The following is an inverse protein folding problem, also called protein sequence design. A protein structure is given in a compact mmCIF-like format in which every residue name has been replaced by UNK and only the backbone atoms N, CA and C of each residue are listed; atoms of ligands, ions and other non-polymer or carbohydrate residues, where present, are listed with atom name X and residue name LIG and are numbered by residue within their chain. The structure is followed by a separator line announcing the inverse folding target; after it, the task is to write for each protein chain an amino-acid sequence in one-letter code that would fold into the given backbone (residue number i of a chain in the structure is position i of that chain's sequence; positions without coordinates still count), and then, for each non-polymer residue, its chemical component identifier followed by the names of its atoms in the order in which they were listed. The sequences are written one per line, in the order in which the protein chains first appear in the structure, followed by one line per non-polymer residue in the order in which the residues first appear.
data_IF_895557193376
#
_entry.id   IF_895557193376
#
_cell.length_a   1.000
_cell.length_b   1.000
_cell.length_c   1.000
_cell.angle_alpha   90.00
_cell.angle_beta   90.00
_cell.angle_gamma   90.00
#
_symmetry.space_group_name_H-M   'P 1'
#
loop_
_entity.id
_entity.type
_entity.pdbx_description
1 polymer ?
#
# COMPACT_ATOMS: atom_id res chain seq x y z
N UNK A 1 -16.45 6.18 -21.65
CA UNK A 1 -16.26 5.77 -20.39
C UNK A 1 -15.18 6.63 -20.09
N UNK A 2 -14.76 6.92 -18.73
CA UNK A 2 -13.92 8.15 -18.49
C UNK A 2 -13.67 7.30 -17.16
N UNK A 3 -12.24 7.92 -16.46
CA UNK A 3 -11.91 8.00 -14.92
C UNK A 3 -12.96 8.63 -13.98
N UNK A 4 -12.84 9.65 -13.98
CA UNK A 4 -14.29 10.32 -13.01
C UNK A 4 -15.35 8.99 -13.01
N UNK A 5 -16.07 8.25 -13.64
CA UNK A 5 -16.80 7.29 -14.14
C UNK A 5 -16.65 5.69 -12.81
N UNK A 6 -15.25 5.11 -12.88
CA UNK A 6 -14.45 4.35 -11.89
C UNK A 6 -14.52 5.33 -10.70
N UNK A 7 -13.80 6.48 -10.56
CA UNK A 7 -13.59 6.82 -9.45
C UNK A 7 -15.39 6.81 -8.76
N UNK A 8 -16.61 7.69 -9.29
CA UNK A 8 -17.64 7.54 -8.48
C UNK A 8 -18.11 5.81 -8.21
N UNK A 9 -17.84 5.43 -8.74
CA UNK A 9 -18.51 3.78 -8.43
C UNK A 9 -17.37 3.33 -7.10
N UNK A 10 -16.29 3.57 -7.04
CA UNK A 10 -15.95 3.45 -6.14
C UNK A 10 -16.12 3.80 -4.88
N UNK A 11 -16.14 5.30 -5.33
CA UNK A 11 -17.13 6.36 -3.60
C UNK A 11 -18.29 5.61 -3.37
N UNK A 12 -19.18 5.27 -4.35
CA UNK A 12 -20.65 4.36 -4.14
C UNK A 12 -20.48 3.49 -3.21
N UNK A 13 -19.42 2.79 -3.39
CA UNK A 13 -18.86 1.44 -3.00
C UNK A 13 -18.58 1.33 -1.20
N UNK A 14 -17.28 2.27 -1.51
CA UNK A 14 -17.14 2.37 -0.06
C UNK A 14 -17.74 3.34 0.63
N UNK A 15 -19.00 3.88 0.00
CA UNK A 15 -19.86 5.08 1.24
C UNK A 15 -20.70 3.65 1.67
N UNK A 16 -21.18 2.84 0.58
CA UNK A 16 -21.87 1.69 0.89
C UNK A 16 -21.32 1.00 1.87
N UNK A 17 -20.25 0.38 1.69
CA UNK A 17 -19.38 -0.42 3.08
C UNK A 17 -19.27 0.02 4.39
N UNK A 18 -19.62 1.50 4.40
CA UNK A 18 -19.67 2.15 5.83
C UNK A 18 -20.98 2.57 6.10
N UNK A 19 -21.57 2.93 5.58
CA UNK A 19 -22.98 2.82 5.75
C UNK A 19 -23.65 1.33 6.50
N UNK A 20 -23.06 0.05 5.73
CA UNK A 20 -23.54 -1.34 6.15
C UNK A 20 -22.38 -1.27 8.35
N UNK A 21 -21.95 -0.87 8.18
CA UNK A 21 -20.92 -1.10 9.23
C UNK A 21 -21.63 -0.09 9.90
N UNK A 22 -22.17 1.21 9.93
CA UNK A 22 -22.85 1.74 11.02
C UNK A 22 -23.89 2.13 11.07
N UNK A 23 -24.82 1.09 10.24
CA UNK A 23 -26.27 0.77 10.68
C UNK A 23 -26.48 0.17 10.75
N UNK A 24 -26.95 -0.91 12.01
CA UNK A 24 -26.90 -2.47 12.15
C UNK A 24 -28.27 -2.72 12.45
N UNK A 25 -29.40 -2.11 12.09
CA UNK A 25 -30.54 -2.51 11.77
C UNK A 25 -31.17 -2.44 10.46
N UNK A 26 -30.91 -1.49 9.57
CA UNK A 26 -31.28 -0.97 8.20
C UNK A 26 -30.11 -1.76 7.21
N UNK A 27 -29.04 -1.87 7.25
CA UNK A 27 -27.85 -2.59 6.38
C UNK A 27 -28.56 -3.23 5.04
N UNK A 28 -29.20 -3.77 5.14
CA UNK A 28 -29.71 -4.92 3.87
C UNK A 28 -30.12 -3.86 2.57
N UNK A 29 -30.58 -2.90 2.75
CA UNK A 29 -30.74 -1.96 1.50
C UNK A 29 -29.28 -1.33 1.18
N UNK A 30 -28.39 -0.96 1.73
CA UNK A 30 -27.30 -0.80 1.74
C UNK A 30 -26.21 -2.02 1.23
N UNK A 31 -26.18 -2.99 1.53
CA UNK A 31 -25.98 -4.13 0.65
C UNK A 31 -26.58 -4.23 -0.54
N UNK A 32 -27.68 -4.09 -0.63
CA UNK A 32 -28.50 -4.14 -2.24
C UNK A 32 -27.93 -3.42 -2.74
N UNK A 33 -27.88 -2.10 -2.50
CA UNK A 33 -26.56 -0.54 -3.46
C UNK A 33 -25.24 -1.44 -3.21
N UNK A 34 -24.54 -2.19 -2.79
CA UNK A 34 -23.31 -2.35 -2.88
C UNK A 34 -23.11 -3.28 -3.96
N UNK A 35 -23.87 -4.52 -4.04
CA UNK A 35 -24.30 -5.09 -4.54
C UNK A 35 -24.36 -4.46 -6.29
N UNK A 36 -25.11 -3.96 -6.55
CA UNK A 36 -25.23 -3.06 -7.80
C UNK A 36 -24.13 -2.47 -8.25
N UNK A 37 -23.69 -1.61 -6.95
CA UNK A 37 -22.70 -0.89 -7.62
C UNK A 37 -21.13 -1.42 -7.80
N UNK A 38 -20.58 -3.11 -7.41
CA UNK A 38 -19.56 -4.18 -7.84
C UNK A 38 -20.28 -4.66 -9.30
N UNK A 39 -21.50 -4.66 -9.40
CA UNK A 39 -21.62 -5.25 -10.87
C UNK A 39 -21.61 -4.21 -12.10
N UNK A 40 -21.80 -2.64 -11.71
CA UNK A 40 -21.61 -1.59 -12.45
C UNK A 40 -19.92 -2.00 -12.49
N UNK A 41 -19.28 -2.08 -11.38
CA UNK A 41 -17.76 -1.79 -11.71
C UNK A 41 -17.19 -3.03 -12.53
N UNK A 42 -17.35 -4.00 -12.41
CA UNK A 42 -17.39 -5.46 -13.54
C UNK A 42 -17.64 -5.06 -14.51
N UNK A 43 -18.76 -4.39 -15.05
CA UNK A 43 -19.23 -3.60 -16.33
C UNK A 43 -18.44 -2.65 -16.68
N UNK A 44 -17.90 -1.65 -16.18
CA UNK A 44 -16.66 -0.97 -16.52
C UNK A 44 -15.32 -1.41 -16.62
N UNK A 45 -14.70 -3.12 -15.86
CA UNK A 45 -13.90 -3.56 -16.46
C UNK A 45 -14.26 -4.16 -17.53
N UNK A 46 -14.87 -4.70 -17.97
CA UNK A 46 -15.17 -5.66 -19.45
C UNK A 46 -15.53 -5.03 -20.41
N UNK A 47 -15.79 -3.26 -20.31
CA UNK A 47 -16.31 -2.21 -21.24
C UNK A 47 -14.89 -1.83 -21.32
N UNK A 48 -13.44 -1.61 -20.13
CA UNK A 48 -12.24 -1.37 -20.66
C UNK A 48 -11.63 -2.56 -21.29
N UNK A 49 -12.08 -3.76 -21.11
CA UNK A 49 -11.04 -5.25 -21.99
C UNK A 49 -11.90 -5.25 -23.47
N UNK A 50 -12.86 -4.59 -23.68
CA UNK A 50 -13.80 -4.69 -24.81
C UNK A 50 -13.02 -3.44 -25.92
N UNK A 51 -12.88 -2.18 -24.82
CA UNK A 51 -12.35 -1.16 -25.80
C UNK A 51 -10.60 -1.22 -25.90
N UNK A 52 -9.85 -2.23 -25.25
CA UNK A 52 -8.50 -2.84 -25.54
C UNK A 52 -8.20 -3.36 -27.15
N UNK A 53 -9.47 -4.29 -27.25
CA UNK A 53 -9.89 -5.26 -28.82
C UNK A 53 -10.86 -4.50 -29.92
N UNK A 54 -10.87 -2.98 -29.94
CA UNK A 54 -11.13 -2.25 -30.82
C UNK A 54 -10.69 -2.30 -31.61
N UNK A 55 -11.25 -2.21 -33.21
CA UNK A 55 -10.44 -1.80 -34.39
C UNK A 55 -10.11 -0.35 -34.58
N UNK A 56 -10.46 0.78 -33.74
CA UNK A 56 -10.72 1.74 -33.72
C UNK A 56 -9.20 2.56 -32.60
N UNK A 57 -8.42 2.94 -33.51
CA UNK A 57 -6.75 3.15 -32.69
C UNK A 57 -7.21 4.40 -31.45
N UNK A 58 -8.23 5.54 -31.60
CA UNK A 58 -8.68 5.98 -30.49
C UNK A 58 -9.03 5.73 -29.21
N UNK A 59 -9.93 4.84 -29.46
CA UNK A 59 -10.72 4.06 -28.70
C UNK A 59 -9.44 3.26 -27.67
N UNK A 60 -8.55 2.25 -28.40
CA UNK A 60 -7.30 1.86 -27.53
C UNK A 60 -6.37 2.77 -26.65
N UNK A 61 -6.14 3.69 -27.59
CA UNK A 61 -5.63 4.68 -26.57
C UNK A 61 -6.12 5.33 -25.34
N UNK A 62 -7.64 5.76 -25.62
CA UNK A 62 -8.30 5.87 -24.65
C UNK A 62 -8.56 4.50 -23.25
N UNK A 63 -7.96 3.23 -24.00
CA UNK A 63 -8.06 2.39 -22.90
C UNK A 63 -7.02 2.17 -22.03
N UNK A 64 -5.82 2.35 -22.90
CA UNK A 64 -4.61 2.49 -22.76
C UNK A 64 -4.05 3.48 -21.41
N UNK A 65 -4.63 4.82 -21.40
CA UNK A 65 -4.79 5.93 -20.61
C UNK A 65 -5.75 5.16 -19.39
N UNK A 66 -7.02 4.58 -19.36
CA UNK A 66 -7.52 4.76 -18.40
C UNK A 66 -7.26 3.21 -17.40
N UNK A 67 -6.33 2.46 -18.16
CA UNK A 67 -6.09 1.27 -17.55
C UNK A 67 -4.55 1.90 -16.74
N UNK A 68 -4.05 2.71 -17.19
CA UNK A 68 -2.69 3.33 -16.51
C UNK A 68 -3.42 3.86 -15.48
N UNK A 69 -4.54 4.27 -15.23
CA UNK A 69 -4.56 5.14 -14.37
C UNK A 69 -5.39 4.39 -13.15
N UNK A 70 -6.07 3.15 -13.77
CA UNK A 70 -6.88 1.96 -12.89
C UNK A 70 -5.66 1.53 -11.86
N UNK A 71 -4.27 0.88 -12.73
CA UNK A 71 -3.73 0.11 -11.92
C UNK A 71 -1.93 0.83 -11.44
N UNK A 72 -2.11 2.17 -11.68
CA UNK A 72 -1.15 2.86 -11.15
C UNK A 72 -1.92 3.75 -9.79
N UNK A 73 -2.75 4.16 -9.58
CA UNK A 73 -3.41 5.01 -8.64
C UNK A 73 -3.94 3.66 -7.65
N UNK A 74 -3.26 4.09 -6.73
CA UNK A 74 -3.03 2.98 -5.17
C UNK A 74 -4.49 2.62 -4.53
N UNK A 75 -5.36 3.89 -4.75
CA UNK A 75 -6.46 3.66 -4.07
C UNK A 75 -7.61 2.83 -5.32
N UNK A 76 -7.20 3.03 -6.76
CA UNK A 76 -8.05 1.90 -7.34
C UNK A 76 -7.56 0.54 -7.52
N UNK A 77 -6.15 0.65 -7.28
CA UNK A 77 -5.36 -0.97 -7.30
C UNK A 77 -5.96 -1.38 -6.17
N UNK A 78 -5.63 -1.00 -4.92
CA UNK A 78 -6.14 -1.74 -3.42
C UNK A 78 -7.40 -1.82 -3.06
N UNK A 79 -8.62 -1.15 -3.62
CA UNK A 79 -10.12 -1.31 -3.58
C UNK A 79 -10.89 -2.47 -3.84
N UNK A 80 -10.55 -3.06 -4.92
CA UNK A 80 -10.89 -4.29 -5.04
C UNK A 80 -10.65 -5.60 -3.93
N UNK A 81 -9.53 -5.90 -3.78
CA UNK A 81 -8.83 -6.38 -2.79
C UNK A 81 -9.18 -6.26 -1.70
N UNK A 82 -9.32 -4.96 -0.81
CA UNK A 82 -10.16 -5.01 -0.07
C UNK A 82 -11.71 -5.19 0.49
N UNK A 83 -11.95 -5.04 -0.29
CA UNK A 83 -13.52 -5.46 -0.61
C UNK A 83 -13.58 -6.76 -0.44
N UNK A 84 -12.86 -7.61 -1.08
CA UNK A 84 -13.02 -9.17 -1.34
C UNK A 84 -11.97 -9.51 0.07
N UNK A 85 -11.26 -9.24 0.99
CA UNK A 85 -10.93 -9.02 2.27
C UNK A 85 -12.01 -8.45 3.41
N UNK A 86 -13.06 -8.06 2.62
CA UNK A 86 -14.30 -7.54 4.10
C UNK A 86 -15.16 -8.01 3.60
N UNK A 87 -14.93 -9.25 3.04
CA UNK A 87 -16.20 -10.35 3.14
C UNK A 87 -16.86 -10.49 4.44
N UNK A 88 -18.25 -10.45 4.68
CA UNK A 88 -18.50 -10.95 5.89
C UNK A 88 -20.18 -11.40 5.66
N UNK A 89 -19.93 -13.36 5.72
CA UNK A 89 -21.17 -14.19 5.61
C UNK A 89 -22.66 -13.84 5.93
N UNK A 90 -22.28 -13.20 7.64
CA UNK A 90 -23.74 -12.60 8.21
C UNK A 90 -23.88 -11.53 7.79
N UNK A 91 -23.46 -10.73 6.77
CA UNK A 91 -24.08 -9.66 6.04
C UNK A 91 -24.29 -9.73 4.69
N UNK A 92 -23.47 -10.22 4.07
CA UNK A 92 -23.73 -10.41 2.24
C UNK A 92 -23.88 -11.44 1.84
N UNK A 93 -25.06 -11.27 0.83
CA UNK A 93 -25.51 -13.07 0.38
C UNK A 93 -24.28 -13.83 -0.62
N UNK A 94 -24.30 -15.00 -0.72
CA UNK A 94 -23.68 -15.61 -1.59
C UNK A 94 -23.28 -15.37 -2.49
N UNK A 95 -24.66 -14.71 -3.41
CA UNK A 95 -24.37 -14.02 -5.11
C UNK A 95 -23.79 -12.86 -4.97
N UNK A 96 -23.39 -12.10 -3.66
CA UNK A 96 -22.61 -10.96 -3.82
C UNK A 96 -21.31 -11.34 -4.05
N UNK A 97 -20.80 -12.17 -2.83
CA UNK A 97 -19.52 -13.20 -3.38
C UNK A 97 -19.36 -13.80 -4.30
N UNK A 98 -19.97 -14.23 -4.89
CA UNK A 98 -19.71 -15.13 -6.51
C UNK A 98 -19.97 -13.62 -7.20
N UNK A 99 -19.66 -12.89 -6.95
CA UNK A 99 -20.04 -11.74 -8.17
C UNK A 99 -18.59 -11.38 -7.80
N UNK A 100 -18.17 -10.79 -6.68
CA UNK A 100 -16.91 -10.16 -6.01
C UNK A 100 -15.81 -11.36 -6.20
N UNK A 101 -15.83 -12.78 -6.36
CA UNK A 101 -14.65 -13.21 -7.15
C UNK A 101 -14.89 -12.96 -8.64
N UNK A 102 -15.65 -12.88 -9.09
CA UNK A 102 -15.46 -13.21 -10.42
C UNK A 102 -14.99 -11.39 -10.94
N UNK A 103 -15.30 -10.67 -10.02
CA UNK A 103 -14.74 -9.14 -10.62
C UNK A 103 -13.19 -9.55 -10.25
N UNK A 104 -12.71 -9.73 -8.89
CA UNK A 104 -11.52 -9.92 -8.50
C UNK A 104 -10.32 -10.44 -9.62
N UNK A 105 -11.00 -11.91 -9.99
CA UNK A 105 -10.55 -12.42 -10.96
C UNK A 105 -10.35 -11.93 -12.46
N UNK A 106 -11.27 -11.07 -12.82
CA UNK A 106 -11.33 -10.11 -13.68
C UNK A 106 -10.12 -9.12 -13.49
N UNK A 107 -10.00 -8.00 -12.59
CA UNK A 107 -9.28 -7.39 -12.34
C UNK A 107 -7.92 -7.89 -12.78
N UNK A 108 -7.60 -8.77 -11.62
CA UNK A 108 -6.18 -9.36 -11.52
C UNK A 108 -5.91 -9.99 -12.40
N UNK A 109 -6.33 -10.37 -13.55
CA UNK A 109 -6.18 -10.86 -14.88
C UNK A 109 -5.78 -9.94 -15.70
N UNK A 110 -6.36 -8.79 -16.01
CA UNK A 110 -6.44 -7.45 -16.20
C UNK A 110 -5.26 -6.98 -15.77
N UNK A 111 -4.76 -6.74 -14.79
CA UNK A 111 -3.09 -6.81 -13.92
C UNK A 111 -2.44 -7.64 -14.60
N UNK A 112 -2.35 -8.76 -14.41
CA UNK A 112 -1.30 -9.61 -14.99
C UNK A 112 -0.84 -9.10 -15.92
N UNK A 113 -1.74 -9.11 -17.33
CA UNK A 113 -1.87 -9.16 -18.73
C UNK A 113 -0.83 -7.23 -18.62
N UNK A 114 -1.69 -6.55 -18.13
CA UNK A 114 -0.60 -5.01 -17.95
C UNK A 114 0.12 -4.85 -17.74
N UNK A 115 1.01 -5.67 -16.36
CA UNK A 115 2.32 -5.89 -15.90
C UNK A 115 3.42 -6.66 -17.03
N UNK A 116 2.74 -7.48 -17.60
CA UNK A 116 3.67 -8.56 -18.35
C UNK A 116 4.00 -7.34 -19.76
N UNK A 117 2.97 -6.74 -20.36
CA UNK A 117 3.56 -5.55 -21.36
C UNK A 117 3.82 -4.57 -20.93
N UNK A 118 3.70 -3.96 -19.71
CA UNK A 118 4.49 -2.73 -19.06
C UNK A 118 5.27 -2.52 -18.33
N UNK A 119 5.61 -3.66 -17.84
CA UNK A 119 6.64 -3.47 -16.16
C UNK A 119 6.01 -2.85 -15.32
N UNK A 120 5.18 -3.35 -14.60
CA UNK A 120 4.61 -2.31 -13.51
C UNK A 120 6.02 -1.75 -11.96
N UNK A 121 6.25 -0.56 -12.46
CA UNK A 121 7.48 -0.03 -11.17
C UNK A 121 6.85 0.62 -10.15
N UNK A 122 6.79 0.10 -9.06
CA UNK A 122 6.32 0.19 -7.71
C UNK A 122 7.37 0.96 -7.18
N UNK A 123 7.08 2.14 -6.45
CA UNK A 123 8.35 2.90 -5.56
C UNK A 123 8.38 2.28 -4.56
N UNK A 124 9.28 1.32 -4.12
CA UNK A 124 9.89 0.36 -2.88
C UNK A 124 9.57 1.57 -1.45
N UNK A 125 8.11 1.36 -0.76
CA UNK A 125 8.35 2.29 0.59
C UNK A 125 9.48 2.04 1.35
N UNK A 126 10.01 3.08 1.48
CA UNK A 126 11.65 3.56 1.89
C UNK A 126 10.99 3.35 3.78
N UNK A 127 10.96 2.42 4.45
CA UNK A 127 10.37 2.57 6.09
C UNK A 127 11.37 3.56 6.45
N UNK A 128 10.75 4.77 6.96
CA UNK A 128 11.40 6.18 7.52
C UNK A 128 12.04 5.52 8.88
N UNK A 129 12.78 5.69 9.43
CA UNK A 129 13.07 5.16 10.65
C UNK A 129 12.78 5.63 11.50
N UNK A 130 11.65 5.18 12.67
CA UNK A 130 11.41 5.76 13.62
C UNK A 130 12.06 6.58 14.17
N UNK A 131 12.39 8.30 14.65
CA UNK A 131 13.01 8.75 15.16
C UNK A 131 12.08 8.82 16.33
N UNK A 132 12.63 8.16 17.39
CA UNK A 132 11.58 7.83 18.63
C UNK A 132 11.74 9.12 19.56
N UNK A 133 10.60 10.02 19.32
CA UNK A 133 10.35 10.95 20.24
C UNK A 133 9.45 10.56 21.79
N UNK A 134 10.63 10.19 22.58
CA UNK A 134 10.40 10.57 23.81
C UNK A 134 9.10 11.32 24.30
N UNK A 135 8.66 10.89 24.86
CA UNK A 135 7.38 11.36 25.34
C UNK A 135 7.80 12.42 26.85
N UNK A 136 7.47 13.81 26.34
CA UNK A 136 7.96 14.55 27.66
C UNK A 136 6.70 14.21 29.03
N UNK A 137 6.81 13.79 29.72
CA UNK A 137 5.80 14.37 31.00
C UNK A 137 6.32 15.95 30.94
N UNK A 138 5.10 16.12 31.69
CA UNK A 138 4.95 17.52 32.48
C UNK A 138 5.83 17.56 34.09
N UNK A 139 6.42 18.05 34.18
CA UNK A 139 6.48 19.29 35.19
C UNK A 139 7.01 20.37 35.50
N UNK A 140 6.79 21.53 35.55
CA UNK A 140 6.62 22.91 35.67
C UNK A 140 8.30 23.66 36.65
N UNK A 141 8.50 24.53 35.80
CA UNK A 141 9.29 25.40 35.99
C UNK A 141 11.00 25.10 36.72
N UNK A 142 11.80 26.30 36.74
CA UNK A 142 12.05 27.35 36.19
C UNK A 142 13.48 27.60 36.18
N UNK A 143 14.21 28.74 35.28
CA UNK A 143 15.74 29.27 35.01
C UNK A 143 17.45 28.59 34.70
N UNK A 144 18.24 29.24 34.87
CA UNK A 144 18.54 29.45 33.38
C UNK A 144 20.11 29.82 33.33
N UNK A 145 20.83 28.78 32.30
CA UNK A 145 22.26 29.01 32.16
C UNK A 145 23.67 27.60 32.65
N UNK A 146 24.42 27.34 32.14
CA UNK A 146 25.01 27.35 31.00
C UNK A 146 24.86 26.28 29.83
N UNK A 147 25.78 25.70 28.88
CA UNK A 147 25.45 25.23 27.33
C UNK A 147 25.97 24.41 27.89
N UNK A 148 25.67 22.88 28.54
CA UNK A 148 27.49 22.23 28.61
C UNK A 148 27.25 21.45 26.83
N UNK A 149 28.57 21.47 26.38
CA UNK A 149 28.89 21.29 25.06
C UNK A 149 28.49 19.73 25.46
N UNK A 150 27.55 19.06 24.38
CA UNK A 150 27.36 17.54 24.64
C UNK A 150 29.14 16.98 24.13
N UNK A 151 29.47 16.11 25.36
CA UNK A 151 30.25 15.08 24.86
C UNK A 151 30.74 14.93 23.33
N UNK A 152 29.69 14.28 22.64
CA UNK A 152 29.79 14.16 21.59
C UNK A 152 30.74 14.73 20.27
N UNK A 153 30.25 16.24 20.60
CA UNK A 153 30.76 16.94 20.00
C UNK A 153 32.82 17.27 19.86
N UNK A 154 33.37 16.29 21.06
CA UNK A 154 34.25 16.34 21.32
C UNK A 154 34.98 15.04 20.85
N UNK A 155 33.99 14.10 21.04
CA UNK A 155 34.08 12.53 20.21
C UNK A 155 34.14 12.39 18.93
N UNK A 156 33.39 13.38 18.22
CA UNK A 156 33.20 13.02 16.94
C UNK A 156 34.63 13.41 15.73
N UNK A 157 35.17 14.41 16.02
CA UNK A 157 37.19 14.78 15.60
C UNK A 157 38.00 13.17 15.83
N UNK A 158 37.87 12.52 17.09
CA UNK A 158 38.58 11.65 17.49
C UNK A 158 38.15 10.12 16.82
N UNK A 159 37.30 10.31 16.40
CA UNK A 159 35.91 9.20 15.92
C UNK A 159 36.29 9.09 14.48
N UNK A 160 36.58 10.60 13.73
CA UNK A 160 36.56 10.34 12.40
C UNK A 160 38.52 10.25 12.30
N UNK A 161 39.31 10.58 13.25
CA UNK A 161 40.64 10.31 12.99
C UNK A 161 40.94 8.50 12.80
N UNK A 162 40.16 7.94 13.68
CA UNK A 162 40.15 5.79 14.02
C UNK A 162 40.01 6.15 12.61
N UNK A 163 38.80 6.20 11.89
CA UNK A 163 38.15 5.68 10.94
C UNK A 163 39.00 6.04 9.78
N UNK A 164 39.58 7.28 9.41
CA UNK A 164 40.46 8.15 8.35
C UNK A 164 42.06 7.27 8.61
N UNK A 165 42.04 6.55 9.09
CA UNK A 165 43.59 5.82 9.56
C UNK A 165 44.01 5.21 8.93
N UNK A 166 42.63 4.14 8.12
CA UNK A 166 43.19 3.13 7.68
C UNK A 166 43.16 1.78 8.58
N UNK A 167 42.85 1.04 8.64
CA UNK A 167 43.30 -0.40 9.13
C UNK A 167 43.73 -1.39 8.37
N UNK A 168 45.21 -1.71 8.80
CA UNK A 168 45.93 -2.45 7.73
C UNK A 168 45.13 -4.14 7.56
N UNK A 169 44.77 -4.41 8.68
CA UNK A 169 44.16 -5.83 9.25
C UNK A 169 42.22 -5.89 9.93
N UNK A 170 42.01 -6.48 8.57
CA UNK A 170 40.41 -6.23 9.10
C UNK A 170 40.05 -7.84 9.82
N UNK A 171 39.69 -7.72 11.19
CA UNK A 171 39.16 -9.08 11.83
C UNK A 171 38.27 -9.75 11.02
N UNK A 172 38.65 -11.14 11.10
CA UNK A 172 37.65 -11.70 10.32
C UNK A 172 36.00 -11.30 10.58
N UNK A 173 35.38 -11.32 10.02
CA UNK A 173 33.95 -10.91 10.41
C UNK A 173 33.59 -12.34 11.54
N UNK A 174 32.51 -11.68 12.28
CA UNK A 174 31.99 -12.61 13.07
C UNK A 174 31.03 -13.61 12.51
N UNK A 175 31.55 -15.01 12.70
CA UNK A 175 31.08 -15.72 12.45
C UNK A 175 29.88 -16.83 13.20
N UNK A 176 28.50 -16.75 13.00
CA UNK A 176 27.47 -17.32 13.89
C UNK A 176 27.15 -18.81 13.52
N UNK A 177 28.19 -19.17 12.45
CA UNK A 177 27.37 -20.53 12.20
C UNK A 177 29.24 -21.43 12.69
N UNK A 178 30.51 -20.73 12.94
CA UNK A 178 31.28 -21.02 13.55
C UNK A 178 30.99 -21.86 15.33
N UNK A 179 31.49 -23.37 15.12
CA UNK A 179 31.77 -24.24 16.44
C UNK A 179 32.56 -23.40 17.57
N UNK A 180 32.69 -22.32 17.26
CA UNK A 180 33.78 -21.81 17.96
C UNK A 180 33.46 -20.77 18.81
N UNK A 181 33.48 -21.04 20.32
CA UNK A 181 32.65 -20.05 21.29
C UNK A 181 33.08 -18.46 21.47
N UNK A 182 31.71 -17.49 21.18
CA UNK A 182 32.15 -16.12 20.88
C UNK A 182 33.17 -15.75 21.44
N UNK A 183 33.94 -15.68 22.36
CA UNK A 183 34.87 -15.07 23.43
C UNK A 183 36.15 -15.12 22.68
N UNK A 184 36.23 -16.37 21.66
CA UNK A 184 37.69 -16.75 20.99
C UNK A 184 37.17 -16.67 19.62
N UNK A 185 36.25 -16.00 18.69
CA UNK A 185 36.36 -15.12 17.56
C UNK A 185 36.72 -14.28 17.40
N UNK A 186 37.55 -13.89 17.05
CA UNK A 186 38.55 -12.66 16.97
C UNK A 186 39.13 -12.63 15.88
#
# INVERSE_FOLDING_TARGET
MSVPMFHYVQQQMEKYYDMIKVEKKKFPAWVRRLHLSLRAYKELLNTLLAMDKSNDSTVKDSAKVLKSNIFYVLEYREFILYTFLNYDDNKMPRSYLVDLVETVHLFLKMLEHYCKKTGLVVQKKVRKKSKSKKKKHQAQKVKHVPVEVPAWDVLCPQIACVLSAGINEYPPPFDAASDVPIDQQK
#
